data_IF_007450138134
#
_entry.id   IF_007450138134
#
_cell.length_a   1.000
_cell.length_b   1.000
_cell.length_c   1.000
_cell.angle_alpha   90.00
_cell.angle_beta   90.00
_cell.angle_gamma   90.00
#
_symmetry.space_group_name_H-M   'P 1'
#
loop_
_entity.id
_entity.type
_entity.pdbx_description
1 polymer ?
#
# COMPACT_ATOMS: atom_id res chain seq x y z
N UNK A 1 14.45 12.40 -32.05
CA UNK A 1 14.03 11.56 -30.71
C UNK A 1 15.21 10.21 -30.92
N UNK A 2 14.72 9.20 -31.53
CA UNK A 2 15.02 7.55 -31.67
C UNK A 2 17.07 7.91 -32.05
N UNK A 3 17.61 8.46 -32.76
CA UNK A 3 18.48 8.93 -32.74
C UNK A 3 19.46 9.54 -31.44
N UNK A 4 18.61 10.22 -30.63
CA UNK A 4 19.23 10.40 -29.23
C UNK A 4 19.01 9.21 -28.29
N UNK A 5 17.90 8.63 -28.28
CA UNK A 5 18.05 7.39 -27.34
C UNK A 5 19.10 6.83 -27.92
N UNK A 6 19.56 6.63 -29.17
CA UNK A 6 20.31 5.57 -29.27
C UNK A 6 22.31 6.72 -29.81
N UNK A 7 22.01 7.34 -30.01
CA UNK A 7 23.05 8.52 -29.06
C UNK A 7 23.43 8.36 -27.66
N UNK A 8 22.52 8.04 -26.57
CA UNK A 8 22.91 8.29 -25.31
C UNK A 8 23.17 6.98 -24.81
N UNK A 9 22.69 6.06 -25.18
CA UNK A 9 22.86 4.74 -25.35
C UNK A 9 24.10 4.25 -25.34
N UNK A 10 24.81 5.08 -26.66
CA UNK A 10 26.15 4.50 -27.54
C UNK A 10 27.01 5.44 -26.37
N UNK A 11 26.79 6.68 -26.11
CA UNK A 11 27.72 7.52 -25.67
C UNK A 11 28.00 7.42 -24.59
N UNK A 12 27.57 6.36 -23.96
CA UNK A 12 27.41 6.65 -22.31
C UNK A 12 27.37 8.28 -21.30
N UNK A 13 27.04 9.22 -21.82
CA UNK A 13 27.69 10.47 -21.49
C UNK A 13 26.97 10.56 -20.36
N UNK A 14 26.21 10.14 -19.53
CA UNK A 14 25.73 10.19 -18.46
C UNK A 14 26.78 9.63 -17.19
N UNK A 15 27.58 8.61 -17.84
CA UNK A 15 28.89 7.69 -16.82
C UNK A 15 29.64 8.77 -17.10
N UNK A 16 30.02 8.97 -18.34
CA UNK A 16 31.42 9.95 -18.20
C UNK A 16 31.12 11.50 -17.58
N UNK A 17 29.99 11.77 -17.66
CA UNK A 17 30.12 13.03 -16.80
C UNK A 17 29.67 12.90 -15.17
N UNK A 18 29.57 11.45 -14.95
CA UNK A 18 29.48 11.26 -13.89
C UNK A 18 30.97 11.18 -13.25
N UNK A 19 31.57 10.22 -13.93
CA UNK A 19 33.02 9.83 -13.41
C UNK A 19 34.01 11.55 -13.51
N UNK A 20 33.33 12.42 -14.18
CA UNK A 20 33.94 13.98 -14.86
C UNK A 20 33.18 15.02 -13.44
N UNK A 21 32.26 14.89 -12.41
CA UNK A 21 32.02 15.20 -11.54
C UNK A 21 32.29 14.77 -9.84
N UNK A 22 32.20 13.35 -9.75
CA UNK A 22 33.08 12.87 -8.96
C UNK A 22 34.78 13.57 -8.84
N UNK A 23 35.39 13.15 -10.24
CA UNK A 23 37.09 14.00 -10.28
C UNK A 23 36.70 15.03 -9.66
N UNK A 24 36.22 16.12 -10.20
CA UNK A 24 35.80 17.47 -9.77
C UNK A 24 35.35 17.53 -8.23
N UNK A 25 34.50 16.84 -7.66
CA UNK A 25 34.28 16.94 -6.31
C UNK A 25 35.70 16.24 -5.18
N UNK A 26 36.42 15.17 -5.75
CA UNK A 26 37.99 14.96 -6.14
C UNK A 26 38.52 15.81 -5.23
N UNK A 27 38.87 17.03 -6.95
CA UNK A 27 39.95 17.64 -6.92
C UNK A 27 39.26 18.98 -5.65
N UNK A 28 38.24 19.60 -5.45
CA UNK A 28 37.66 20.07 -4.32
C UNK A 28 37.78 20.22 -3.37
N UNK A 29 37.87 18.91 -2.61
CA UNK A 29 37.95 17.80 -1.53
C UNK A 29 39.22 18.05 -1.30
N UNK A 30 40.23 17.44 -2.45
CA UNK A 30 41.69 17.79 -1.91
C UNK A 30 42.32 19.17 -1.79
N UNK A 31 41.56 20.68 -1.72
CA UNK A 31 42.36 21.81 -1.95
C UNK A 31 41.42 22.01 -0.40
N UNK A 32 40.38 21.78 -0.15
CA UNK A 32 39.97 22.16 1.26
C UNK A 32 40.55 21.66 2.43
N UNK A 33 41.54 21.14 2.36
CA UNK A 33 42.84 20.76 3.53
C UNK A 33 42.07 19.88 4.73
N UNK A 34 41.02 18.97 4.63
CA UNK A 34 40.56 18.33 5.52
C UNK A 34 41.30 16.79 5.55
N UNK A 35 42.31 16.23 6.63
CA UNK A 35 42.44 15.10 7.32
C UNK A 35 41.51 14.04 6.88
N UNK A 36 42.24 13.38 6.05
CA UNK A 36 41.35 11.78 5.55
C UNK A 36 41.29 10.70 6.53
N UNK A 37 39.84 10.67 6.78
CA UNK A 37 38.97 10.19 7.91
C UNK A 37 38.30 9.21 6.43
N UNK A 38 38.83 7.56 6.55
CA UNK A 38 38.76 6.59 6.26
C UNK A 38 37.72 6.08 6.84
N UNK A 39 35.98 7.09 6.42
CA UNK A 39 35.04 6.24 6.51
C UNK A 39 34.68 5.62 5.49
N UNK A 40 34.98 4.47 5.05
CA UNK A 40 34.45 3.00 4.62
C UNK A 40 32.74 3.52 4.96
N UNK A 41 31.91 4.35 4.48
CA UNK A 41 30.39 4.09 4.93
C UNK A 41 30.03 4.29 3.48
N UNK A 42 30.00 2.82 2.95
CA UNK A 42 28.46 2.80 1.80
C UNK A 42 27.90 3.79 1.45
N UNK A 43 28.43 4.69 0.67
CA UNK A 43 27.51 5.69 -0.11
C UNK A 43 26.34 5.17 -1.25
N UNK A 44 25.67 5.25 -0.83
CA UNK A 44 24.20 4.22 -1.70
C UNK A 44 24.47 5.17 -2.53
N UNK A 45 24.44 4.74 -4.02
CA UNK A 45 24.12 4.89 -5.19
C UNK A 45 23.32 5.82 -5.53
N UNK A 46 23.50 7.43 -5.57
CA UNK A 46 22.76 8.68 -5.91
C UNK A 46 22.87 8.88 -7.61
N UNK A 47 21.70 7.91 -8.34
CA UNK A 47 21.81 8.32 -9.81
C UNK A 47 21.98 9.92 -10.07
N UNK A 48 23.32 9.80 -10.45
CA UNK A 48 23.86 10.76 -11.40
C UNK A 48 22.56 11.86 -11.96
N UNK A 49 22.15 13.21 -12.03
CA UNK A 49 21.40 13.98 -12.22
C UNK A 49 21.23 13.62 -13.71
N UNK A 50 22.21 13.78 -14.56
CA UNK A 50 22.28 13.02 -16.10
C UNK A 50 21.71 11.95 -16.34
N UNK A 51 21.66 11.08 -15.53
CA UNK A 51 20.97 9.76 -15.66
C UNK A 51 19.35 10.03 -15.49
N UNK A 52 18.95 11.11 -14.80
CA UNK A 52 17.41 11.76 -14.27
C UNK A 52 17.24 12.11 -15.30
N UNK A 53 17.97 12.78 -16.16
CA UNK A 53 17.62 13.72 -17.24
C UNK A 53 17.51 12.70 -18.43
N UNK A 54 18.09 11.51 -18.87
CA UNK A 54 18.42 10.65 -19.82
C UNK A 54 17.39 10.20 -19.57
N UNK A 55 16.85 9.24 -18.28
CA UNK A 55 15.70 9.13 -17.95
C UNK A 55 13.99 9.52 -18.18
N UNK A 56 14.06 10.87 -17.88
CA UNK A 56 13.29 11.07 -18.50
C UNK A 56 13.31 11.56 -19.91
N UNK A 57 13.78 11.52 -20.80
CA UNK A 57 14.07 12.09 -22.34
C UNK A 57 13.69 10.57 -22.74
N UNK A 58 13.96 9.76 -22.40
CA UNK A 58 13.94 8.27 -22.53
C UNK A 58 12.61 8.30 -22.26
N UNK A 59 11.85 8.80 -21.54
CA UNK A 59 10.08 8.48 -21.04
C UNK A 59 9.12 9.54 -21.99
N UNK A 60 9.78 10.35 -22.61
CA UNK A 60 9.08 11.30 -23.89
C UNK A 60 9.23 10.26 -25.03
N UNK A 61 9.35 8.90 -25.08
CA UNK A 61 9.85 8.60 -26.42
C UNK A 61 8.29 7.92 -26.62
N UNK A 62 7.64 7.54 -25.75
CA UNK A 62 6.74 6.96 -25.63
C UNK A 62 5.33 7.62 -26.50
N UNK A 63 4.75 7.06 -26.90
CA UNK A 63 3.79 7.86 -27.58
C UNK A 63 2.53 8.82 -26.83
N UNK A 64 2.27 10.20 -27.33
CA UNK A 64 1.77 10.99 -26.46
C UNK A 64 0.57 10.47 -26.24
N UNK A 65 -0.46 9.58 -26.75
CA UNK A 65 -1.47 8.89 -26.08
C UNK A 65 -1.54 7.80 -24.95
N UNK A 66 -0.10 7.61 -24.81
CA UNK A 66 0.12 6.12 -23.74
C UNK A 66 0.78 6.90 -22.42
N UNK A 67 1.47 8.32 -22.15
CA UNK A 67 2.03 9.32 -21.21
C UNK A 67 1.56 10.68 -21.03
N UNK A 68 1.66 11.04 -19.98
CA UNK A 68 1.33 12.75 -19.28
C UNK A 68 2.71 13.15 -18.76
N UNK A 69 2.91 14.28 -19.88
CA UNK A 69 4.24 14.69 -18.73
C UNK A 69 3.11 16.12 -17.80
N UNK A 70 3.55 15.90 -16.31
CA UNK A 70 3.52 16.90 -15.44
C UNK A 70 4.49 17.97 -15.10
N UNK A 71 3.94 19.00 -14.51
CA UNK A 71 4.78 19.98 -13.90
C UNK A 71 4.08 20.78 -12.52
N UNK A 72 4.63 20.68 -12.02
CA UNK A 72 4.55 21.04 -10.61
C UNK A 72 5.58 22.12 -9.58
N UNK A 73 4.86 23.22 -8.95
CA UNK A 73 5.85 23.92 -8.13
C UNK A 73 5.74 23.97 -6.83
N UNK A 74 7.10 23.36 -6.54
CA UNK A 74 6.88 22.90 -5.32
C UNK A 74 8.34 22.71 -4.37
N UNK A 75 8.66 22.59 -2.61
CA UNK A 75 9.82 23.18 -2.12
C UNK A 75 10.61 22.33 -2.92
N UNK A 76 12.12 22.63 -2.62
CA UNK A 76 13.02 21.32 -3.03
C UNK A 76 13.17 19.96 -2.27
N UNK A 77 13.03 19.06 -2.93
CA UNK A 77 12.99 17.36 -2.09
C UNK A 77 13.77 17.25 -1.44
N UNK A 78 15.00 17.59 -1.32
CA UNK A 78 15.98 17.60 -0.77
C UNK A 78 15.42 18.11 0.86
N UNK A 79 15.09 18.83 0.71
CA UNK A 79 14.26 19.62 1.90
C UNK A 79 13.37 18.85 2.82
N UNK A 80 13.04 18.06 1.81
CA UNK A 80 11.61 17.54 2.33
C UNK A 80 12.05 16.00 2.71
N UNK A 81 13.05 15.60 2.59
CA UNK A 81 13.60 14.36 2.85
C UNK A 81 14.25 14.34 4.19
N UNK A 82 14.82 15.58 4.50
CA UNK A 82 15.21 16.00 5.85
C UNK A 82 14.55 16.33 7.12
N UNK A 83 13.54 16.86 6.48
CA UNK A 83 12.34 17.79 7.40
C UNK A 83 11.81 16.05 7.54
N UNK A 84 11.70 15.39 8.74
CA UNK A 84 10.76 14.76 9.51
C UNK A 84 9.92 15.55 10.44
N UNK A 85 9.48 16.92 9.97
CA UNK A 85 9.15 17.70 10.28
C UNK A 85 7.48 18.46 9.81
N UNK A 86 7.26 18.29 10.72
CA UNK A 86 5.11 18.91 10.49
C UNK A 86 5.21 19.96 9.61
N UNK A 87 4.46 20.60 8.89
CA UNK A 87 4.44 21.35 8.09
C UNK A 87 3.83 22.97 9.06
N UNK A 88 4.23 22.80 9.52
CA UNK A 88 3.46 24.20 10.50
C UNK A 88 5.05 25.01 11.54
N UNK A 89 6.01 25.03 11.19
CA UNK A 89 7.02 25.79 11.63
C UNK A 89 8.27 25.89 10.82
N UNK A 90 8.18 26.50 9.67
CA UNK A 90 9.30 27.13 8.84
C UNK A 90 9.06 28.31 7.91
N UNK A 91 8.12 29.56 8.14
CA UNK A 91 8.20 30.76 7.14
C UNK A 91 9.45 31.16 6.61
N UNK A 92 10.49 30.42 6.88
CA UNK A 92 11.50 30.93 5.98
C UNK A 92 11.75 30.68 4.68
N UNK A 93 11.86 31.59 3.43
CA UNK A 93 11.96 31.47 2.15
C UNK A 93 11.88 30.18 1.41
N UNK A 94 11.17 29.50 1.70
CA UNK A 94 11.56 28.16 0.31
C UNK A 94 11.66 28.41 -1.02
N UNK A 95 12.92 28.32 -1.22
CA UNK A 95 13.11 28.07 -2.97
C UNK A 95 12.67 27.06 -3.51
N UNK A 96 11.55 27.78 -4.68
CA UNK A 96 10.41 26.84 -5.23
C UNK A 96 11.11 25.97 -6.14
N UNK A 97 11.00 25.00 -6.33
CA UNK A 97 11.69 23.92 -7.14
C UNK A 97 10.56 23.92 -8.67
N UNK A 98 10.37 23.84 -9.61
CA UNK A 98 10.04 23.23 -10.83
C UNK A 98 10.33 21.65 -10.65
N UNK A 99 8.91 21.17 -10.68
CA UNK A 99 8.88 19.57 -10.85
C UNK A 99 8.62 18.94 -11.56
N UNK A 100 8.97 18.27 -12.69
CA UNK A 100 8.79 17.75 -13.94
C UNK A 100 8.93 16.39 -14.00
N UNK A 101 7.44 15.78 -14.05
CA UNK A 101 7.60 14.07 -13.99
C UNK A 101 6.40 13.41 -15.22
N UNK A 102 6.97 12.63 -15.51
CA UNK A 102 6.23 11.63 -16.36
C UNK A 102 5.51 10.75 -15.96
N UNK A 103 4.22 10.85 -16.63
CA UNK A 103 3.38 9.71 -15.90
C UNK A 103 3.26 8.42 -16.88
N UNK A 104 3.39 7.56 -17.40
CA UNK A 104 3.17 6.56 -18.12
C UNK A 104 1.26 6.03 -17.58
N UNK A 105 0.48 6.42 -18.54
CA UNK A 105 -0.97 5.89 -18.61
C UNK A 105 -0.91 4.45 -19.30
N UNK A 106 -0.93 4.27 -20.49
CA UNK A 106 -1.10 3.43 -21.03
C UNK A 106 0.25 1.94 -20.85
N UNK A 107 -0.06 1.40 -19.48
CA UNK A 107 1.35 -0.05 -20.13
C UNK A 107 0.86 -1.19 -20.87
N UNK A 108 -0.41 -0.82 -21.83
CA UNK A 108 -0.35 -2.37 -22.53
C UNK A 108 0.30 -2.22 -23.71
N UNK A 109 1.26 -1.17 -24.22
CA UNK A 109 1.84 -1.50 -25.31
C UNK A 109 3.20 -2.07 -25.30
N UNK A 110 3.82 -1.22 -23.89
CA UNK A 110 5.34 -1.89 -23.14
C UNK A 110 5.07 -3.38 -23.31
N UNK A 111 3.61 -3.88 -22.53
CA UNK A 111 3.68 -5.43 -22.26
C UNK A 111 3.50 -5.96 -23.70
N UNK A 112 2.65 -5.57 -24.06
CA UNK A 112 2.73 -6.17 -26.04
C UNK A 112 3.54 -6.68 -26.48
N UNK A 113 4.81 -6.28 -26.52
CA UNK A 113 6.22 -6.32 -26.84
C UNK A 113 6.27 -7.96 -25.95
N UNK A 114 6.36 -7.68 -25.01
CA UNK A 114 6.75 -8.95 -24.40
C UNK A 114 5.78 -10.61 -24.42
N UNK A 115 4.09 -10.38 -24.83
CA UNK A 115 3.11 -11.29 -25.52
C UNK A 115 3.32 -11.39 -26.68
N UNK A 116 3.92 -10.45 -27.47
CA UNK A 116 3.81 -10.94 -29.51
C UNK A 116 5.31 -11.44 -28.92
N UNK A 117 6.39 -11.19 -28.28
CA UNK A 117 7.34 -12.31 -28.50
C UNK A 117 7.54 -13.59 -27.58
N UNK A 118 7.02 -13.83 -26.67
CA UNK A 118 6.92 -14.99 -25.84
C UNK A 118 5.71 -16.25 -26.61
N UNK A 119 6.01 -16.92 -26.39
CA UNK A 119 5.33 -18.10 -26.75
C UNK A 119 4.13 -18.03 -25.83
N UNK A 120 4.07 -17.74 -24.52
CA UNK A 120 3.12 -17.88 -23.41
C UNK A 120 4.03 -17.37 -22.28
N UNK A 121 2.88 -16.31 -21.88
CA UNK A 121 3.04 -15.42 -20.44
C UNK A 121 2.33 -15.99 -19.55
N UNK A 122 2.66 -16.60 -17.96
CA UNK A 122 2.32 -17.07 -17.12
C UNK A 122 2.26 -15.75 -16.05
N UNK A 123 1.75 -14.96 -15.79
CA UNK A 123 1.22 -14.22 -14.26
C UNK A 123 0.59 -14.49 -13.28
N UNK A 124 1.38 -14.86 -12.28
CA UNK A 124 1.06 -15.61 -11.00
C UNK A 124 1.72 -14.83 -10.18
N UNK A 125 0.56 -14.74 -9.06
CA UNK A 125 0.56 -13.94 -7.51
C UNK A 125 -0.56 -13.96 -6.77
N UNK A 126 -0.30 -13.63 -5.32
CA UNK A 126 -1.14 -14.51 -4.49
C UNK A 126 -2.10 -13.21 -3.98
N UNK A 127 -2.13 -11.82 -4.79
CA UNK A 127 -2.93 -10.55 -4.69
C UNK A 127 -2.88 -9.91 -5.42
N UNK A 128 -3.68 -10.13 -6.52
CA UNK A 128 -3.97 -10.11 -7.98
C UNK A 128 -5.18 -9.90 -8.32
N UNK A 129 -6.10 -10.29 -7.58
CA UNK A 129 -7.40 -9.58 -7.52
C UNK A 129 -7.69 -8.18 -6.93
N UNK A 130 -8.00 -7.86 -7.63
CA UNK A 130 -9.33 -7.87 -8.48
C UNK A 130 -8.63 -8.01 -9.87
N UNK A 131 -9.03 -9.43 -10.31
CA UNK A 131 -7.89 -10.09 -11.86
C UNK A 131 -8.22 -8.88 -13.05
N UNK A 132 -10.04 -8.87 -13.12
CA UNK A 132 -10.34 -8.21 -14.13
C UNK A 132 -9.40 -7.04 -14.76
N UNK A 133 -9.26 -5.68 -13.68
CA UNK A 133 -8.66 -4.51 -13.87
C UNK A 133 -7.42 -4.85 -14.35
N UNK A 134 -6.61 -5.77 -14.31
CA UNK A 134 -5.14 -6.23 -14.81
C UNK A 134 -5.52 -6.53 -16.04
N UNK A 135 -6.36 -7.60 -16.49
CA UNK A 135 -6.59 -7.57 -17.99
C UNK A 135 -6.75 -6.32 -18.85
N UNK A 136 -8.05 -5.88 -18.24
CA UNK A 136 -8.51 -4.28 -19.44
C UNK A 136 -7.37 -3.35 -19.19
N UNK A 137 -6.58 -3.39 -18.61
CA UNK A 137 -5.48 -2.41 -18.96
C UNK A 137 -3.88 -2.57 -19.31
N UNK A 138 -3.62 -4.25 -19.28
CA UNK A 138 -2.61 -5.04 -19.73
C UNK A 138 -3.03 -5.79 -21.23
N UNK A 139 -4.06 -6.04 -20.76
CA UNK A 139 -4.18 -6.95 -22.21
C UNK A 139 -5.64 -6.42 -23.43
N UNK A 140 -5.74 -5.30 -23.20
CA UNK A 140 -7.05 -4.42 -24.11
C UNK A 140 -7.08 -5.25 -25.78
N UNK A 141 -5.86 -5.86 -25.80
CA UNK A 141 -6.17 -6.08 -27.49
C UNK A 141 -5.89 -7.05 -27.25
N UNK A 142 -6.34 -8.35 -26.39
CA UNK A 142 -6.14 -10.05 -26.78
C UNK A 142 -7.53 -10.37 -26.17
N UNK A 143 -8.28 -10.91 -27.41
CA UNK A 143 -9.32 -11.94 -27.25
C UNK A 143 -9.48 -13.02 -26.29
N UNK A 144 -10.44 -12.46 -25.81
CA UNK A 144 -10.68 -13.42 -23.97
C UNK A 144 -10.76 -14.97 -24.42
N UNK A 145 -10.86 -15.81 -25.47
CA UNK A 145 -10.32 -17.17 -25.78
C UNK A 145 -8.79 -17.66 -25.30
N UNK A 146 -8.02 -16.05 -25.53
CA UNK A 146 -6.78 -16.44 -25.79
C UNK A 146 -6.03 -16.18 -23.30
N UNK A 147 -6.83 -15.62 -23.10
CA UNK A 147 -6.44 -15.33 -21.74
C UNK A 147 -7.71 -16.32 -20.66
N UNK A 148 -6.46 -17.27 -20.66
CA UNK A 148 -7.44 -18.46 -19.27
C UNK A 148 -6.55 -17.81 -17.83
N UNK A 149 -8.15 -18.13 -17.08
CA UNK A 149 -7.86 -17.68 -15.49
C UNK A 149 -7.88 -18.98 -14.49
N UNK A 150 -6.78 -18.94 -14.03
CA UNK A 150 -6.73 -20.00 -12.89
C UNK A 150 -6.82 -19.45 -11.49
N UNK A 151 -7.34 -19.83 -10.63
CA UNK A 151 -7.67 -19.61 -9.43
C UNK A 151 -7.90 -20.72 -8.24
N UNK A 152 -6.69 -20.73 -7.18
CA UNK A 152 -6.83 -21.56 -6.54
C UNK A 152 -7.30 -21.48 -5.12
N UNK A 153 -8.24 -22.35 -4.25
CA UNK A 153 -8.71 -21.92 -2.92
C UNK A 153 -7.03 -21.92 -2.13
N UNK A 154 -7.77 -20.77 -0.87
CA UNK A 154 -6.41 -21.03 -0.01
C UNK A 154 -5.83 -22.20 1.08
N UNK A 155 -4.94 -22.55 1.16
CA UNK A 155 -4.21 -24.12 1.64
C UNK A 155 -4.66 -24.36 3.23
N UNK A 156 -5.59 -22.95 3.55
CA UNK A 156 -6.09 -23.56 5.15
C UNK A 156 -7.30 -23.82 5.29
N UNK A 157 -7.68 -24.94 6.41
CA UNK A 157 -8.99 -25.06 6.53
C UNK A 157 -9.82 -24.05 6.74
N UNK A 158 -11.32 -24.02 6.68
CA UNK A 158 -12.45 -23.10 6.55
C UNK A 158 -12.05 -22.65 8.39
N UNK A 159 -12.18 -23.59 9.17
CA UNK A 159 -12.06 -23.40 10.74
C UNK A 159 -10.74 -22.63 11.23
N UNK A 160 -9.85 -22.95 9.90
CA UNK A 160 -8.61 -21.83 10.67
C UNK A 160 -8.23 -20.20 10.45
N UNK A 161 -9.70 -19.64 9.67
CA UNK A 161 -9.40 -18.30 9.52
C UNK A 161 -11.13 -18.00 9.99
N UNK A 162 -11.06 -16.80 10.75
CA UNK A 162 -12.39 -16.01 11.09
C UNK A 162 -12.09 -14.25 10.47
N UNK A 163 -12.86 -14.07 9.21
CA UNK A 163 -12.85 -12.81 8.80
C UNK A 163 -14.06 -12.53 9.31
N UNK A 164 -13.77 -11.44 9.71
CA UNK A 164 -15.12 -10.20 10.56
C UNK A 164 -15.27 -9.08 9.28
N UNK A 165 -16.47 -8.69 9.45
CA UNK A 165 -16.89 -7.24 8.69
C UNK A 165 -17.03 -6.63 10.02
N UNK A 166 -16.79 -5.16 10.47
CA UNK A 166 -17.09 -4.63 11.60
C UNK A 166 -17.20 -3.15 11.53
N UNK A 167 -18.80 -3.26 11.38
CA UNK A 167 -19.98 -2.17 11.34
C UNK A 167 -19.92 -0.85 11.97
N UNK A 168 -19.68 -1.09 13.34
CA UNK A 168 -20.06 -0.77 14.40
C UNK A 168 -18.62 -0.90 15.55
N UNK A 169 -18.57 0.06 16.66
CA UNK A 169 -17.71 0.40 17.34
C UNK A 169 -18.93 -0.47 18.76
N UNK A 170 -17.94 -0.03 20.27
CA UNK A 170 -18.68 -1.20 21.14
C UNK A 170 -19.54 -0.07 21.69
N UNK A 171 -19.08 1.64 21.47
CA UNK A 171 -20.40 2.66 21.62
C UNK A 171 -21.43 3.13 20.73
N UNK A 172 -21.51 2.01 19.85
CA UNK A 172 -22.74 1.87 18.61
C UNK A 172 -22.18 2.87 17.69
N UNK A 173 -21.47 3.67 17.60
CA UNK A 173 -20.99 4.59 16.73
C UNK A 173 -20.30 3.18 15.60
N UNK A 174 -21.47 4.01 13.85
CA UNK A 174 -20.64 3.25 12.88
C UNK A 174 -19.38 3.36 12.32
N UNK A 175 -18.99 2.60 11.93
CA UNK A 175 -17.26 2.67 11.86
C UNK A 175 -17.76 3.25 10.20
N UNK A 176 -16.78 4.20 10.20
CA UNK A 176 -16.61 5.17 8.95
C UNK A 176 -15.72 5.86 9.06
N UNK A 177 -14.79 5.34 7.99
CA UNK A 177 -12.87 6.44 8.43
C UNK A 177 -12.93 6.83 6.61
N UNK A 178 -14.24 8.19 6.54
CA UNK A 178 -13.84 8.32 5.46
C UNK A 178 -13.01 9.86 5.72
N UNK A 179 -12.57 11.06 4.74
CA UNK A 179 -11.61 12.42 5.08
C UNK A 179 -12.37 13.00 5.96
N UNK A 180 -14.01 13.19 5.64
CA UNK A 180 -14.32 13.61 6.75
C UNK A 180 -14.88 13.72 8.03
N UNK A 181 -14.96 12.20 8.24
CA UNK A 181 -15.28 11.51 9.66
C UNK A 181 -14.24 11.31 10.50
N UNK A 182 -13.00 11.18 10.08
CA UNK A 182 -11.78 10.91 10.08
C UNK A 182 -11.66 11.34 11.65
N UNK A 183 -11.40 12.29 11.57
CA UNK A 183 -11.27 13.59 12.44
C UNK A 183 -12.07 13.77 13.71
N UNK A 184 -13.20 13.06 14.06
CA UNK A 184 -14.16 12.64 14.74
C UNK A 184 -13.47 12.18 16.12
N UNK A 185 -13.57 12.57 17.05
CA UNK A 185 -12.66 12.11 18.31
C UNK A 185 -13.67 11.65 19.02
N UNK A 186 -15.18 11.06 18.60
CA UNK A 186 -16.00 9.55 19.17
C UNK A 186 -15.75 8.80 18.41
N UNK A 187 -15.35 8.47 17.17
CA UNK A 187 -15.25 7.62 16.93
C UNK A 187 -13.82 7.09 16.71
N UNK A 188 -12.85 7.78 16.83
CA UNK A 188 -11.40 7.35 17.33
C UNK A 188 -11.30 6.70 18.53
N UNK A 189 -12.31 7.36 19.81
CA UNK A 189 -12.35 6.76 20.87
C UNK A 189 -13.29 5.22 21.35
N UNK A 190 -13.69 5.13 19.73
CA UNK A 190 -14.67 3.92 19.67
C UNK A 190 -13.68 2.81 19.05
N UNK A 191 -12.91 3.49 18.06
CA UNK A 191 -12.01 2.50 17.70
C UNK A 191 -10.88 2.19 18.96
N UNK A 192 -10.26 2.71 19.32
CA UNK A 192 -9.50 3.21 20.87
C UNK A 192 -10.02 1.86 21.66
N UNK A 193 -11.22 2.02 22.07
CA UNK A 193 -11.93 0.65 22.56
C UNK A 193 -12.21 -0.66 21.96
N UNK A 194 -12.39 -0.61 20.34
CA UNK A 194 -12.58 -2.00 19.74
C UNK A 194 -10.90 -2.66 19.95
N UNK A 195 -9.94 -1.84 19.76
CA UNK A 195 -8.62 -2.42 19.86
C UNK A 195 -8.75 -2.45 21.09
N UNK A 196 -8.57 -2.52 22.04
CA UNK A 196 -8.21 -2.56 23.53
C UNK A 196 -9.07 -4.35 23.92
N UNK A 197 -10.53 -4.27 23.29
CA UNK A 197 -11.52 -5.36 23.53
C UNK A 197 -10.76 -6.42 22.69
N UNK A 198 -10.40 -6.20 21.72
CA UNK A 198 -9.80 -7.25 20.35
C UNK A 198 -8.33 -7.76 21.27
N UNK A 199 -7.57 -7.11 21.67
CA UNK A 199 -6.26 -7.50 21.92
C UNK A 199 -6.91 -8.03 23.48
N UNK A 200 -7.82 -8.09 23.85
CA UNK A 200 -7.69 -8.61 25.47
C UNK A 200 -8.21 -9.99 24.96
N UNK A 201 -9.10 -10.20 23.86
CA UNK A 201 -9.43 -11.40 23.70
C UNK A 201 -8.44 -12.53 22.32
N UNK A 202 -7.61 -11.61 21.71
CA UNK A 202 -7.06 -12.44 20.55
C UNK A 202 -5.69 -12.57 21.53
N UNK A 203 -5.12 -13.70 21.67
CA UNK A 203 -3.80 -14.10 21.88
C UNK A 203 -2.35 -13.70 20.86
N UNK A 204 -1.65 -13.21 21.64
CA UNK A 204 0.23 -12.99 20.84
C UNK A 204 -0.18 -11.94 20.44
N UNK A 205 0.22 -12.01 18.45
CA UNK A 205 0.43 -10.73 18.04
C UNK A 205 -1.07 -10.26 17.31
N UNK A 206 -1.07 -8.98 17.70
CA UNK A 206 -2.12 -8.33 16.55
C UNK A 206 -1.36 -7.34 15.83
N UNK A 207 -1.64 -7.03 14.06
CA UNK A 207 -1.44 -6.28 13.07
C UNK A 207 -2.43 -5.68 13.06
N UNK A 208 -2.76 -4.01 13.10
CA UNK A 208 -3.46 -3.00 13.06
C UNK A 208 -2.78 -2.23 11.65
N UNK A 209 -3.40 -2.32 10.61
CA UNK A 209 -2.87 -1.30 9.32
C UNK A 209 -4.46 -0.21 9.66
N UNK A 210 -3.76 0.94 9.74
CA UNK A 210 -4.09 2.20 9.10
C UNK A 210 -4.22 2.95 7.66
N UNK A 211 -5.25 3.86 7.09
CA UNK A 211 -5.16 3.77 5.91
C UNK A 211 -4.25 4.89 5.47
N UNK A 212 -3.42 5.84 6.45
CA UNK A 212 -2.75 6.63 6.01
C UNK A 212 -2.03 7.04 7.43
N UNK A 213 -0.37 7.89 7.45
CA UNK A 213 0.29 8.19 8.28
C UNK A 213 -0.37 9.13 8.89
N UNK A 214 -1.22 9.97 8.59
CA UNK A 214 -1.59 11.26 9.48
C UNK A 214 -2.70 10.48 10.26
N UNK A 215 -3.75 9.59 10.56
CA UNK A 215 -4.26 8.73 10.78
C UNK A 215 -3.65 8.14 12.14
N UNK A 216 -2.12 7.65 11.46
CA UNK A 216 -1.25 7.11 13.03
C UNK A 216 -0.62 8.49 13.31
N UNK A 217 -0.11 9.02 13.13
CA UNK A 217 0.35 10.22 13.71
C UNK A 217 -0.03 10.87 15.00
N UNK A 218 -1.51 10.86 14.98
CA UNK A 218 -2.36 12.14 15.91
C UNK A 218 -2.11 10.08 16.93
N UNK A 219 -2.05 9.47 16.95
CA UNK A 219 -2.18 8.30 18.31
C UNK A 219 -0.49 7.60 18.56
N UNK A 220 0.29 7.39 17.52
CA UNK A 220 1.62 6.43 17.59
C UNK A 220 2.57 7.03 16.21
N UNK A 221 3.62 6.56 16.31
CA UNK A 221 4.88 6.59 15.45
C UNK A 221 5.44 5.49 14.64
N UNK A 222 5.14 5.07 13.62
CA UNK A 222 5.83 3.74 13.06
C UNK A 222 7.24 4.07 12.09
N UNK A 223 8.05 3.06 12.44
CA UNK A 223 9.59 3.24 11.59
C UNK A 223 9.46 3.63 10.69
N UNK A 224 10.28 5.10 9.83
CA UNK A 224 9.70 5.06 8.73
C UNK A 224 11.51 5.13 7.57
N UNK A 225 12.40 4.51 8.58
CA UNK A 225 13.80 4.23 7.97
C UNK A 225 14.01 2.32 7.76
N UNK A 226 14.72 2.17 6.92
CA UNK A 226 14.42 0.49 6.42
C UNK A 226 15.68 -0.16 7.78
N UNK A 227 16.38 0.67 8.46
CA UNK A 227 17.01 0.16 9.35
C UNK A 227 16.39 -0.07 10.69
N UNK A 228 15.41 0.96 10.86
CA UNK A 228 13.95 0.76 12.10
C UNK A 228 12.87 -0.20 11.92
N UNK A 229 12.73 -0.89 10.82
CA UNK A 229 11.83 -2.37 10.35
C UNK A 229 12.04 -3.16 11.86
N UNK A 230 13.39 -3.81 11.13
CA UNK A 230 13.91 -4.78 12.11
C UNK A 230 14.24 -4.51 13.33
N UNK A 231 14.46 -3.86 14.27
CA UNK A 231 14.39 -3.41 15.41
C UNK A 231 13.21 -3.42 15.82
N UNK A 232 11.97 -3.07 15.31
CA UNK A 232 10.92 -2.91 15.32
C UNK A 232 9.87 -4.42 15.75
N UNK A 233 10.72 -4.87 14.63
CA UNK A 233 9.88 -6.47 14.47
C UNK A 233 10.25 -7.41 15.44
N UNK A 234 11.76 -7.33 15.85
CA UNK A 234 12.30 -7.69 17.19
C UNK A 234 11.70 -7.57 18.14
N UNK A 235 11.74 -6.29 18.61
CA UNK A 235 10.97 -5.27 20.00
C UNK A 235 9.97 -6.53 19.58
N UNK A 236 8.56 -6.05 18.67
CA UNK A 236 7.71 -6.82 18.71
C UNK A 236 7.30 -8.59 18.94
N UNK A 237 8.43 -8.97 18.18
CA UNK A 237 8.40 -10.38 19.12
C UNK A 237 9.35 -11.06 19.57
N UNK A 238 9.91 -10.21 20.42
CA UNK A 238 10.22 -9.78 21.89
C UNK A 238 9.20 -9.56 23.01
N UNK A 239 8.29 -8.98 23.05
CA UNK A 239 7.47 -8.88 23.60
C UNK A 239 5.70 -9.77 23.19
N UNK A 240 6.10 -10.80 22.42
CA UNK A 240 5.25 -11.57 22.39
C UNK A 240 5.57 -13.00 22.92
N UNK A 241 7.17 -13.05 22.93
CA UNK A 241 7.76 -14.18 23.51
C UNK A 241 7.92 -14.03 24.95
N UNK A 242 7.64 -12.96 25.48
CA UNK A 242 8.19 -12.53 26.79
C UNK A 242 7.93 -13.74 27.92
N UNK A 243 6.98 -14.52 27.79
CA UNK A 243 6.62 -15.45 28.58
C UNK A 243 8.31 -16.41 29.51
N UNK A 244 9.24 -16.17 28.68
CA UNK A 244 10.29 -16.65 29.17
C UNK A 244 11.52 -15.57 29.51
N UNK A 245 11.18 -14.33 29.99
CA UNK A 245 12.11 -13.60 30.50
C UNK A 245 11.99 -13.44 32.29
N UNK A 246 13.55 -14.05 32.56
CA UNK A 246 13.61 -13.98 33.79
C UNK A 246 13.63 -12.69 34.79
N UNK A 247 13.10 -11.44 34.21
CA UNK A 247 12.81 -10.37 34.75
C UNK A 247 11.20 -9.82 34.68
N UNK A 248 10.31 -10.51 34.48
CA UNK A 248 8.66 -10.44 35.22
C UNK A 248 8.79 -9.92 36.44
N UNK A 249 9.53 -9.12 36.59
CA UNK A 249 9.72 -8.54 38.61
C UNK A 249 8.46 -6.81 38.35
N UNK A 250 7.38 -7.24 37.95
CA UNK A 250 6.67 -6.20 38.18
C UNK A 250 5.22 -6.95 37.75
N UNK A 251 4.32 -7.70 38.41
CA UNK A 251 2.98 -8.64 38.20
C UNK A 251 2.21 -8.03 36.89
N UNK A 252 2.58 -7.95 35.62
CA UNK A 252 2.46 -7.75 34.49
C UNK A 252 2.80 -8.92 33.32
N UNK A 253 1.79 -9.96 33.62
CA UNK A 253 1.32 -11.07 32.57
C UNK A 253 0.95 -10.72 31.19
N UNK A 254 1.81 -9.48 30.89
CA UNK A 254 2.11 -8.92 29.20
C UNK A 254 2.26 -10.37 28.16
N UNK A 255 1.36 -10.70 27.88
CA UNK A 255 1.06 -11.62 26.90
C UNK A 255 0.56 -11.15 25.60
N UNK A 256 1.76 -11.20 24.47
CA UNK A 256 0.76 -10.69 23.37
C UNK A 256 1.49 -9.05 22.88
N UNK A 257 1.31 -9.17 21.89
CA UNK A 257 1.80 -7.19 21.15
C UNK A 257 1.21 -6.61 20.25
N UNK A 258 0.88 -5.36 19.92
CA UNK A 258 -0.19 -4.85 19.31
C UNK A 258 1.12 -3.72 18.51
N UNK A 259 0.96 -4.22 16.92
CA UNK A 259 1.97 -3.68 15.69
C UNK A 259 1.09 -2.82 14.75
N UNK A 260 1.20 -1.24 15.08
CA UNK A 260 0.61 -0.15 13.93
C UNK A 260 1.47 -0.14 13.08
N UNK A 261 0.38 -0.44 12.11
CA UNK A 261 1.17 -0.25 10.68
C UNK A 261 0.47 0.58 9.95
N UNK A 262 1.22 1.18 8.42
CA UNK A 262 0.66 2.02 7.50
C UNK A 262 0.46 0.98 6.47
N UNK A 263 -1.35 1.17 5.28
CA UNK A 263 -1.04 0.21 3.92
C UNK A 263 -0.28 0.83 3.46
N UNK A 264 0.52 0.16 2.37
CA UNK A 264 1.54 0.79 1.45
C UNK A 264 2.95 1.51 1.98
N UNK A 265 2.86 1.29 3.43
CA UNK A 265 3.95 1.88 4.29
C UNK A 265 5.07 0.39 4.48
N UNK A 266 6.43 0.80 4.63
CA UNK A 266 7.60 -0.52 4.80
C UNK A 266 6.80 -1.58 5.72
N UNK A 267 6.33 -1.44 6.62
CA UNK A 267 5.92 -2.66 7.43
C UNK A 267 4.93 -3.37 7.10
N UNK A 268 4.07 -2.87 6.01
CA UNK A 268 3.21 -3.91 4.90
C UNK A 268 3.83 -4.14 3.51
N UNK A 269 4.68 -4.28 3.23
CA UNK A 269 5.66 -4.45 2.38
C UNK A 269 6.56 -5.40 2.73
N UNK A 270 6.70 -6.75 2.04
CA UNK A 270 7.67 -7.81 1.95
C UNK A 270 7.74 -8.56 3.20
N UNK A 271 7.04 -7.98 5.11
CA UNK A 271 7.12 -8.52 5.99
C UNK A 271 6.10 -9.83 6.41
N UNK A 272 6.33 -11.13 6.96
CA UNK A 272 5.53 -11.73 7.07
C UNK A 272 5.52 -11.70 8.52
N UNK A 273 3.99 -12.42 8.95
CA UNK A 273 3.44 -12.39 10.47
C UNK A 273 3.00 -13.27 10.30
N UNK A 274 3.39 -14.59 10.44
CA UNK A 274 3.46 -15.89 11.03
C UNK A 274 3.01 -16.37 12.46
N UNK A 275 2.46 -17.47 12.38
CA UNK A 275 1.61 -17.57 14.08
C UNK A 275 2.10 -16.96 14.96
N UNK A 276 2.41 -17.00 16.05
CA UNK A 276 1.88 -16.19 17.24
C UNK A 276 2.65 -14.78 16.72
N UNK A 277 3.36 -13.94 15.16
CA UNK A 277 3.23 -13.11 14.88
C UNK A 277 2.30 -12.00 14.45
N UNK A 278 0.77 -13.00 14.02
CA UNK A 278 -0.11 -12.64 13.42
C UNK A 278 -1.44 -13.02 13.59
N UNK A 279 -1.75 -13.21 14.67
CA UNK A 279 -2.70 -14.26 15.24
C UNK A 279 -3.97 -13.33 14.99
N UNK A 280 -4.09 -12.10 15.02
CA UNK A 280 -4.81 -11.21 14.77
C UNK A 280 -4.65 -10.04 13.57
N UNK A 281 -5.43 -9.54 12.34
CA UNK A 281 -5.30 -8.46 11.87
C UNK A 281 -6.27 -7.87 11.52
N UNK A 282 -5.76 -6.63 11.97
CA UNK A 282 -7.04 -5.60 12.04
C UNK A 282 -6.77 -4.32 10.55
N UNK A 283 -7.64 -4.31 10.14
CA UNK A 283 -7.72 -3.28 8.75
C UNK A 283 -8.58 -2.39 9.20
N UNK A 284 -8.01 -1.02 9.59
CA UNK A 284 -8.62 0.35 9.92
C UNK A 284 -9.01 0.99 8.93
N UNK A 285 -10.83 1.22 8.05
CA UNK A 285 -10.74 1.72 7.39
C UNK A 285 -11.17 1.30 5.79
N UNK A 286 -10.70 2.05 4.93
CA UNK A 286 -10.50 1.56 3.43
C UNK A 286 -9.08 2.75 3.11
N UNK A 287 -8.06 2.25 2.45
CA UNK A 287 -7.00 3.33 2.08
C UNK A 287 -7.24 4.08 0.75
N UNK A 288 -8.18 4.37 0.79
CA UNK A 288 -8.40 5.13 -0.66
C UNK A 288 -7.54 5.74 -1.13
N UNK A 289 -6.77 6.09 -1.90
CA UNK A 289 -5.83 6.99 -2.57
C UNK A 289 -6.48 8.47 -2.47
N UNK A 290 -6.11 9.88 -2.05
CA UNK A 290 -6.65 11.05 -2.26
C UNK A 290 -6.62 11.61 -3.75
N UNK A 291 -7.94 11.84 -3.66
CA UNK A 291 -8.47 12.14 -5.32
C UNK A 291 -8.07 13.60 -5.94
N UNK A 292 -7.32 14.35 -4.62
CA UNK A 292 -6.80 15.47 -4.76
C UNK A 292 -5.10 15.25 -5.66
N UNK A 293 -4.75 14.24 -5.77
CA UNK A 293 -3.67 13.74 -6.24
C UNK A 293 -3.57 14.07 -7.83
N UNK A 294 -2.68 14.85 -8.23
CA UNK A 294 -2.58 15.59 -10.03
C UNK A 294 -2.63 13.80 -10.47
N UNK A 295 -1.53 13.23 -10.42
CA UNK A 295 -1.47 11.93 -11.08
C UNK A 295 -2.56 10.94 -11.11
N UNK A 296 -3.11 11.00 -10.19
CA UNK A 296 -5.12 9.96 -9.77
C UNK A 296 -5.87 10.71 -10.58
N UNK A 297 -5.62 11.48 -10.73
CA UNK A 297 -6.30 12.73 -11.46
C UNK A 297 -6.88 12.18 -13.06
N UNK A 298 -5.57 12.46 -13.47
CA UNK A 298 -4.83 12.21 -14.67
C UNK A 298 -5.36 10.75 -14.98
N UNK A 299 -5.14 10.02 -14.50
CA UNK A 299 -4.82 8.62 -14.49
C UNK A 299 -6.53 8.40 -15.03
N UNK A 300 -7.04 8.39 -14.23
CA UNK A 300 -8.95 8.84 -13.75
C UNK A 300 -9.43 9.20 -15.53
N UNK A 301 -9.18 10.42 -15.42
CA UNK A 301 -9.23 10.63 -16.84
C UNK A 301 -8.78 9.86 -18.38
N UNK A 302 -7.58 9.45 -17.95
CA UNK A 302 -7.13 8.64 -19.33
C UNK A 302 -8.57 6.98 -19.15
N UNK A 303 -8.83 6.80 -17.42
CA UNK A 303 -9.26 5.32 -18.03
C UNK A 303 -10.80 5.75 -18.69
N UNK A 304 -11.06 7.04 -17.92
CA UNK A 304 -12.88 7.61 -18.29
C UNK A 304 -12.74 7.58 -20.00
N UNK A 305 -11.16 8.36 -20.78
CA UNK A 305 -11.58 8.33 -22.25
C UNK A 305 -11.17 7.01 -22.98
N UNK A 306 -10.83 6.01 -22.18
CA UNK A 306 -10.64 4.84 -23.01
C UNK A 306 -11.91 4.26 -23.12
N UNK A 307 -13.10 4.60 -22.74
CA UNK A 307 -14.50 4.11 -22.58
C UNK A 307 -15.34 4.95 -23.85
N UNK A 308 -14.82 6.06 -24.46
CA UNK A 308 -15.01 6.65 -25.71
C UNK A 308 -14.61 6.13 -26.69
N UNK A 309 -13.27 6.07 -27.13
CA UNK A 309 -12.71 5.17 -28.14
C UNK A 309 -13.02 3.75 -28.25
N UNK A 310 -13.31 3.24 -27.59
CA UNK A 310 -14.13 1.89 -27.61
C UNK A 310 -15.42 1.59 -28.15
N UNK A 311 -16.03 2.78 -28.46
CA UNK A 311 -17.33 2.68 -29.17
C UNK A 311 -18.81 1.80 -28.52
N UNK A 312 -18.63 1.69 -27.50
CA UNK A 312 -19.86 0.96 -26.53
C UNK A 312 -20.30 2.20 -26.12
N UNK A 313 -21.36 2.99 -26.64
CA UNK A 313 -22.66 3.59 -26.10
C UNK A 313 -23.60 3.15 -24.53
N UNK A 314 -22.50 3.50 -23.65
CA UNK A 314 -23.33 2.82 -22.28
C UNK A 314 -24.67 3.50 -22.58
N UNK A 315 -25.87 3.30 -22.83
CA UNK A 315 -27.11 3.28 -22.45
C UNK A 315 -27.29 2.95 -21.24
N UNK A 316 -26.69 3.37 -19.71
CA UNK A 316 -27.15 3.21 -18.65
C UNK A 316 -26.73 4.45 -17.76
N UNK A 317 -27.89 4.86 -16.45
CA UNK A 317 -27.60 5.56 -15.57
C UNK A 317 -26.81 5.21 -14.69
N UNK A 318 -25.96 4.75 -14.80
CA UNK A 318 -24.86 4.42 -13.51
C UNK A 318 -24.53 5.55 -12.73
N UNK A 319 -24.51 5.13 -11.33
CA UNK A 319 -24.69 6.25 -10.12
C UNK A 319 -23.33 6.76 -10.53
N UNK A 320 -23.55 8.45 -10.69
CA UNK A 320 -22.45 9.23 -10.78
C UNK A 320 -22.02 9.09 -8.62
N UNK A 321 -21.09 8.89 -8.38
CA UNK A 321 -20.42 8.62 -7.29
C UNK A 321 -20.13 10.19 -6.71
N UNK A 322 -20.77 11.09 -6.48
CA UNK A 322 -19.87 12.63 -6.33
C UNK A 322 -19.24 12.78 -5.15
N UNK A 323 -17.80 12.43 -4.95
CA UNK A 323 -16.98 12.38 -3.83
C UNK A 323 -16.85 14.12 -4.29
N UNK A 324 -17.77 14.77 -3.84
CA UNK A 324 -16.98 16.37 -3.45
C UNK A 324 -16.08 17.59 -4.48
N UNK A 325 -15.79 17.00 -5.63
CA UNK A 325 -14.91 17.72 -6.97
C UNK A 325 -14.83 17.00 -8.07
N UNK A 326 -14.57 15.56 -8.14
CA UNK A 326 -13.97 14.98 -9.58
C UNK A 326 -15.76 13.99 -9.38
N UNK A 327 -15.82 13.84 -11.22
CA UNK A 327 -17.26 13.30 -11.14
C UNK A 327 -16.33 12.16 -11.87
N UNK A 328 -16.53 10.95 -11.34
CA UNK A 328 -16.13 9.58 -11.72
C UNK A 328 -17.26 9.14 -13.00
N UNK A 329 -16.22 8.21 -14.07
CA UNK A 329 -16.63 7.61 -14.94
C UNK A 329 -17.12 6.00 -14.14
N UNK A 330 -18.30 5.14 -14.31
CA UNK A 330 -18.21 3.95 -13.91
C UNK A 330 -17.27 3.05 -13.65
N UNK A 331 -16.28 3.17 -14.94
CA UNK A 331 -14.56 2.67 -15.27
C UNK A 331 -14.00 2.99 -13.89
N UNK A 332 -13.76 4.52 -14.07
CA UNK A 332 -12.94 5.42 -13.31
C UNK A 332 -13.43 4.81 -11.42
N UNK A 333 -14.75 4.73 -11.38
CA UNK A 333 -15.10 4.39 -9.99
C UNK A 333 -14.38 2.66 -9.15
N UNK A 334 -14.56 2.11 -10.60
CA UNK A 334 -14.17 0.81 -10.49
C UNK A 334 -12.70 0.91 -9.94
N UNK A 335 -11.83 1.31 -10.94
CA UNK A 335 -10.61 1.32 -10.86
C UNK A 335 -9.85 1.89 -9.55
N UNK A 336 -10.28 3.12 -9.05
CA UNK A 336 -9.96 3.76 -7.83
C UNK A 336 -10.56 2.80 -6.56
N UNK A 337 -11.58 2.01 -6.85
CA UNK A 337 -11.65 1.06 -5.46
C UNK A 337 -11.15 -0.35 -5.44
N UNK A 338 -10.75 -0.88 -7.20
CA UNK A 338 -9.78 -1.80 -7.40
C UNK A 338 -8.49 -1.05 -6.77
N UNK A 339 -7.67 -0.10 -6.92
CA UNK A 339 -6.73 0.67 -6.11
C UNK A 339 -6.68 0.53 -4.75
N UNK A 340 -8.01 0.63 -3.76
CA UNK A 340 -8.23 0.58 -2.19
C UNK A 340 -7.87 -1.05 -2.00
N UNK A 341 -8.42 -1.85 -2.83
CA UNK A 341 -8.82 -3.14 -2.69
C UNK A 341 -7.59 -4.11 -2.52
N UNK A 342 -6.64 -3.73 -3.29
CA UNK A 342 -5.16 -4.17 -3.94
C UNK A 342 -4.70 -3.97 -2.60
N UNK A 343 -4.59 -2.82 -2.32
CA UNK A 343 -3.78 -2.64 -0.43
C UNK A 343 -3.96 -2.87 0.26
N UNK A 344 -5.53 -3.24 0.53
CA UNK A 344 -6.45 -4.17 1.88
C UNK A 344 -5.48 -5.73 1.34
N UNK A 345 -5.73 -6.31 0.26
CA UNK A 345 -5.67 -7.63 -0.10
C UNK A 345 -4.10 -8.11 0.27
N UNK A 346 -3.38 -7.02 -0.17
CA UNK A 346 -2.01 -7.11 0.24
C UNK A 346 -1.70 -7.72 1.49
N UNK A 347 -2.33 -6.32 2.72
CA UNK A 347 -2.04 -6.28 4.32
C UNK A 347 -2.67 -7.33 4.90
N UNK A 348 -3.36 -7.63 4.21
CA UNK A 348 -4.64 -9.13 5.36
C UNK A 348 -4.24 -10.12 4.39
N UNK A 349 -3.55 -10.65 3.92
CA UNK A 349 -2.80 -11.91 2.49
C UNK A 349 -1.62 -11.80 3.69
N UNK A 350 -1.49 -11.48 4.75
CA UNK A 350 0.17 -11.55 5.35
C UNK A 350 -0.07 -12.08 6.83
N UNK A 351 -1.61 -12.71 7.26
CA UNK A 351 -1.74 -13.11 8.42
C UNK A 351 -1.70 -14.97 8.17
N UNK A 352 -1.49 -15.75 7.16
CA UNK A 352 -1.79 -16.62 7.31
C UNK A 352 -0.76 -17.39 6.15
N UNK A 353 0.47 -18.35 6.60
CA UNK A 353 1.23 -18.85 5.86
C UNK A 353 1.74 -20.44 4.88
N UNK A 354 1.10 -21.35 6.00
CA UNK A 354 1.36 -22.67 5.58
C UNK A 354 0.05 -23.20 6.23
N UNK A 355 -0.32 -24.49 5.74
CA UNK A 355 -1.38 -25.56 6.16
C UNK A 355 -1.87 -25.08 7.44
N UNK A 356 -1.18 -25.37 8.61
CA UNK A 356 -1.42 -25.29 9.64
C UNK A 356 -1.42 -24.24 10.63
N UNK A 357 -1.65 -22.62 9.83
CA UNK A 357 -1.74 -21.00 10.36
C UNK A 357 -3.21 -21.33 10.77
N UNK A 358 -3.50 -20.21 11.69
CA UNK A 358 -5.02 -19.96 11.89
C UNK A 358 -4.43 -18.52 12.31
N UNK A 359 -5.45 -17.88 11.95
CA UNK A 359 -6.34 -15.93 12.52
C UNK A 359 -7.31 -15.76 12.34
N UNK A 360 -7.65 -14.15 13.15
CA UNK A 360 -8.51 -13.32 12.87
C UNK A 360 -8.03 -11.97 12.10
N UNK A 361 -9.22 -11.85 11.11
CA UNK A 361 -9.42 -10.72 10.19
C UNK A 361 -10.35 -10.29 10.68
N UNK A 362 -10.28 -8.85 11.13
CA UNK A 362 -10.87 -7.96 11.22
C UNK A 362 -10.97 -6.90 10.43
N UNK A 363 -12.16 -6.44 9.79
CA UNK A 363 -12.02 -5.64 8.89
C UNK A 363 -13.11 -4.55 8.96
N UNK A 364 -12.59 -3.01 10.07
CA UNK A 364 -12.98 -2.04 10.81
C UNK A 364 -13.48 -0.93 9.35
N UNK A 365 -14.67 -1.53 9.04
CA UNK A 365 -15.23 0.00 8.18
C UNK A 365 -16.94 -0.65 7.69
N UNK A 366 -18.00 -0.11 7.81
CA UNK A 366 -19.19 -0.57 7.63
C UNK A 366 -19.48 -1.14 5.85
N UNK A 367 -18.24 -0.26 5.06
CA UNK A 367 -18.67 -0.31 3.44
C UNK A 367 -17.81 -2.19 3.36
N UNK A 368 -17.01 -2.71 4.37
CA UNK A 368 -16.79 -4.22 3.79
C UNK A 368 -17.87 -5.15 3.91
N UNK A 369 -18.81 -4.69 4.51
CA UNK A 369 -20.44 -5.46 4.17
C UNK A 369 -20.91 -5.37 3.13
N UNK A 370 -20.79 -4.00 2.44
CA UNK A 370 -21.82 -4.12 1.08
C UNK A 370 -20.97 -5.22 -0.20
N UNK A 371 -21.61 -5.52 -1.28
CA UNK A 371 -21.96 -6.27 -1.70
C UNK A 371 -20.45 -5.36 -3.18
N UNK A 372 -20.90 -4.28 -2.99
CA UNK A 372 -19.84 -3.82 -4.38
C UNK A 372 -17.84 -3.92 -3.38
N UNK A 373 -18.04 -3.48 -2.34
CA UNK A 373 -16.65 -3.91 -1.68
C UNK A 373 -16.16 -5.45 -1.31
N UNK A 374 -17.12 -6.09 -0.57
CA UNK A 374 -16.89 -7.18 -0.50
C UNK A 374 -16.67 -8.28 -1.68
N UNK A 375 -17.42 -8.07 -2.82
CA UNK A 375 -16.92 -8.91 -4.20
C UNK A 375 -15.40 -8.47 -4.51
N UNK A 376 -14.70 -7.39 -4.11
CA UNK A 376 -13.26 -7.19 -4.33
C UNK A 376 -12.26 -7.96 -3.31
N UNK A 377 -12.90 -8.45 -1.94
CA UNK A 377 -12.07 -9.39 -1.78
C UNK A 377 -11.55 -10.74 -2.22
N UNK A 378 -10.66 -11.51 -1.87
CA UNK A 378 -10.23 -12.77 -2.26
C UNK A 378 -11.22 -13.83 -2.15
N UNK A 379 -11.81 -14.82 -2.91
CA UNK A 379 -12.97 -15.41 -2.47
C UNK A 379 -12.59 -16.50 -0.88
N UNK A 380 -11.40 -16.64 -0.46
CA UNK A 380 -11.30 -17.63 -0.08
C UNK A 380 -11.40 -16.81 1.57
N UNK A 381 -11.41 -15.35 1.95
CA UNK A 381 -12.13 -14.20 2.72
C UNK A 381 -13.01 -13.79 2.27
N UNK A 382 -13.36 -13.43 1.64
CA UNK A 382 -15.27 -13.02 0.79
C UNK A 382 -16.16 -14.20 1.29
N UNK A 383 -15.83 -15.91 0.91
CA UNK A 383 -16.65 -16.86 1.21
C UNK A 383 -16.93 -17.45 3.00
N UNK A 384 -16.10 -16.76 3.51
CA UNK A 384 -15.88 -16.86 5.03
C UNK A 384 -16.15 -15.16 5.86
N UNK A 385 -16.67 -14.03 5.00
CA UNK A 385 -16.74 -12.70 6.08
C UNK A 385 -18.02 -12.75 6.77
N UNK A 386 -17.76 -12.93 7.73
CA UNK A 386 -19.45 -12.56 8.78
C UNK A 386 -19.22 -11.12 8.97
N UNK A 387 -20.54 -10.57 8.61
CA UNK A 387 -21.10 -9.36 9.05
C UNK A 387 -21.36 -9.23 10.22
N UNK A 388 -20.80 -7.96 11.36
CA UNK A 388 -20.67 -7.73 12.48
C UNK A 388 -21.82 -6.58 12.31
N UNK A 389 -22.79 -6.61 12.66
CA UNK A 389 -23.64 -5.11 12.58
C UNK A 389 -23.22 -4.65 13.88
N UNK A 390 -22.90 -5.71 15.33
CA UNK A 390 -22.86 -5.05 16.19
C UNK A 390 -21.31 -5.34 17.00
N UNK A 391 -20.98 -4.15 17.54
CA UNK A 391 -19.09 -5.00 18.14
C UNK A 391 -19.20 -6.13 18.95
N UNK A 392 -20.26 -6.40 20.01
CA UNK A 392 -20.78 -7.42 20.78
C UNK A 392 -20.87 -9.04 20.08
N UNK A 393 -20.82 -9.09 18.84
CA UNK A 393 -21.22 -10.12 18.14
C UNK A 393 -19.65 -10.47 17.55
N UNK A 394 -19.15 -9.18 16.93
CA UNK A 394 -17.34 -9.32 16.45
C UNK A 394 -16.40 -10.40 18.16
N UNK A 395 -17.08 -9.78 19.09
CA UNK A 395 -15.59 -9.93 20.22
C UNK A 395 -16.13 -11.45 20.48
N UNK A 396 -17.79 -11.71 20.29
CA UNK A 396 -17.91 -13.21 20.79
C UNK A 396 -17.30 -14.36 20.01
N UNK A 397 -17.51 -13.66 18.25
CA UNK A 397 -16.87 -15.02 17.54
C UNK A 397 -15.21 -14.57 17.19
N UNK A 398 -14.72 -13.86 17.72
CA UNK A 398 -13.43 -13.86 17.95
C UNK A 398 -12.97 -14.91 19.40
N UNK A 399 -13.80 -14.61 20.42
CA UNK A 399 -13.52 -15.27 21.56
C UNK A 399 -13.75 -17.14 21.12
N UNK A 400 -15.04 -17.01 20.95
CA UNK A 400 -15.25 -18.54 20.20
C UNK A 400 -14.40 -19.18 19.07
N UNK A 401 -13.45 -18.45 18.55
CA UNK A 401 -12.08 -19.13 17.47
C UNK A 401 -10.95 -19.39 18.37
N UNK A 402 -10.70 -18.57 19.26
CA UNK A 402 -9.60 -19.00 20.04
C UNK A 402 -9.78 -19.80 20.74
N UNK A 403 -11.04 -19.78 21.33
CA UNK A 403 -11.29 -21.12 22.71
C UNK A 403 -11.24 -22.22 22.06
N UNK A 404 -11.87 -22.58 20.80
CA UNK A 404 -11.82 -23.72 19.99
C UNK A 404 -10.38 -24.15 19.84
N UNK A 405 -9.64 -23.05 19.19
CA UNK A 405 -8.11 -23.52 18.64
C UNK A 405 -7.33 -23.96 20.34
N UNK A 406 -7.83 -23.07 21.39
CA UNK A 406 -7.01 -23.46 22.29
C UNK A 406 -7.20 -25.23 22.66
N UNK A 407 -8.44 -25.78 22.42
CA UNK A 407 -8.80 -26.94 22.46
C UNK A 407 -8.27 -28.05 22.02
N UNK A 408 -7.46 -27.52 20.90
CA UNK A 408 -7.08 -28.80 19.57
C UNK A 408 -5.48 -28.14 19.72
N UNK A 409 -4.92 -27.39 20.17
CA UNK A 409 -3.59 -27.77 19.63
C UNK A 409 -2.94 -27.84 21.46
#
# INVERSE_FOLDING_TARGET
MLELQRFLKESHLARKLNGFAEHVRTLESAHAGGTREENTSQHAYSPSWMHQIEAFLVSLLNADDDGRVMVSLGPNAEEQKQAGVLPNQAAGALDIAVHARYLLLNPAEHFRQVVEEARSVVLAGGTMAPVDDLISHLFPYLPAEKIQRFSCGHVVPRESLLALSVCEGPTGIPFEFTYEKRDDAKLLDSLGQSLVNLCNVIPAGVVCFFSSYAYMDTIFVEPRQANQVEKTLEAYAAAINEKNSKHAATNATTNGALLFCVVGGKMSEGINFSDDLGRGVVMVGLPFPSLNSPELQEKLRFIGGISQASGVASTQQGAQVSSGRVNLTPKGVEYYENMCMRAVNQSIGRAIRHQGDYAVIALLDRRYSTERIRTKLPGWIADRLVDCSKFGHTLGQTAAFFRTRRQVA
#
